data_IF_092346290884
#
_entry.id   IF_092346290884
#
_cell.length_a   1.000
_cell.length_b   1.000
_cell.length_c   1.000
_cell.angle_alpha   90.00
_cell.angle_beta   90.00
_cell.angle_gamma   90.00
#
_symmetry.space_group_name_H-M   'P 1'
#
loop_
_entity.id
_entity.type
_entity.pdbx_description
1 polymer ?
#
# COMPACT_ATOMS: atom_id res chain seq x y z
N UNK A 1 0.16 15.14 -11.15
CA UNK A 1 -0.43 13.78 -12.12
C UNK A 1 -1.47 13.13 -11.82
N UNK A 2 -0.92 12.16 -10.55
CA UNK A 2 -1.98 11.13 -9.73
C UNK A 2 -3.17 11.40 -9.30
N UNK A 3 -3.00 12.70 -8.29
CA UNK A 3 -4.16 13.32 -7.47
C UNK A 3 -4.87 14.24 -8.39
N UNK A 4 -4.94 14.56 -9.47
CA UNK A 4 -5.79 14.84 -10.70
C UNK A 4 -7.20 13.59 -11.50
N UNK A 5 -6.05 12.63 -11.55
CA UNK A 5 -6.65 11.53 -12.34
C UNK A 5 -7.46 11.04 -11.12
N UNK A 6 -7.14 10.75 -9.92
CA UNK A 6 -8.35 10.10 -8.44
C UNK A 6 -9.40 10.88 -8.48
N UNK A 7 -9.21 12.66 -8.56
CA UNK A 7 -10.11 13.48 -8.21
C UNK A 7 -11.35 12.96 -9.75
N UNK A 8 -10.55 12.83 -11.06
CA UNK A 8 -11.56 12.70 -12.33
C UNK A 8 -12.25 11.55 -12.50
N UNK A 9 -11.44 10.69 -11.56
CA UNK A 9 -12.33 9.13 -11.85
C UNK A 9 -13.40 9.18 -10.47
N UNK A 10 -12.94 9.70 -9.67
CA UNK A 10 -14.21 9.66 -8.53
C UNK A 10 -15.66 10.68 -9.23
N UNK A 11 -15.38 11.77 -9.90
CA UNK A 11 -15.92 12.38 -10.71
C UNK A 11 -17.35 11.30 -11.52
N UNK A 12 -16.01 10.41 -11.89
CA UNK A 12 -16.92 9.55 -13.32
C UNK A 12 -18.25 8.45 -12.62
N UNK A 13 -17.41 8.07 -11.60
CA UNK A 13 -17.98 7.14 -10.77
C UNK A 13 -19.25 7.33 -10.27
N UNK A 14 -19.40 9.16 -9.59
CA UNK A 14 -20.26 9.40 -9.27
C UNK A 14 -21.43 9.88 -10.47
N UNK A 15 -20.95 10.44 -11.25
CA UNK A 15 -21.81 10.51 -13.00
C UNK A 15 -22.74 9.25 -13.29
N UNK A 16 -21.80 8.12 -13.64
CA UNK A 16 -22.15 6.71 -13.98
C UNK A 16 -23.64 6.34 -12.58
N UNK A 17 -23.35 6.56 -11.54
CA UNK A 17 -24.05 5.72 -10.49
C UNK A 17 -25.35 6.78 -10.59
N UNK A 18 -25.33 8.08 -10.42
CA UNK A 18 -26.57 9.42 -11.19
C UNK A 18 -27.23 8.78 -12.40
N UNK A 19 -26.19 8.45 -13.65
CA UNK A 19 -27.18 8.55 -14.48
C UNK A 19 -27.93 6.74 -14.41
N UNK A 20 -27.31 5.78 -13.86
CA UNK A 20 -28.06 4.90 -13.54
C UNK A 20 -29.72 4.73 -12.74
N UNK A 21 -29.49 5.79 -11.65
CA UNK A 21 -31.07 6.33 -10.79
C UNK A 21 -31.41 7.25 -11.59
N UNK A 22 -31.60 8.14 -12.79
CA UNK A 22 -32.19 8.61 -13.60
C UNK A 22 -33.14 7.80 -14.68
N UNK A 23 -32.44 6.47 -14.84
CA UNK A 23 -32.61 5.97 -15.60
C UNK A 23 -34.19 5.14 -15.03
N UNK A 24 -33.52 4.42 -13.86
CA UNK A 24 -34.13 3.48 -13.15
C UNK A 24 -35.59 4.30 -11.82
N UNK A 25 -35.16 5.45 -12.28
CA UNK A 25 -36.47 6.51 -10.73
C UNK A 25 -37.56 5.73 -11.11
N UNK A 26 -38.03 5.83 -12.79
CA UNK A 26 -39.23 5.99 -13.24
C UNK A 26 -39.87 4.41 -13.34
N UNK A 27 -39.46 3.48 -13.00
CA UNK A 27 -39.79 2.49 -13.05
C UNK A 27 -39.73 1.91 -11.72
N UNK A 28 -38.68 2.29 -10.49
CA UNK A 28 -38.41 2.21 -9.17
C UNK A 28 -38.16 3.41 -8.72
N UNK A 29 -39.33 4.05 -8.11
CA UNK A 29 -38.97 5.21 -7.37
C UNK A 29 -37.79 5.09 -6.00
N UNK A 30 -37.57 3.71 -5.65
CA UNK A 30 -37.10 3.59 -4.72
C UNK A 30 -35.42 3.64 -4.46
N UNK A 31 -35.33 3.49 -5.47
CA UNK A 31 -33.61 3.76 -6.33
C UNK A 31 -33.46 5.34 -5.72
N UNK A 32 -33.96 5.78 -6.26
CA UNK A 32 -34.34 7.85 -5.57
C UNK A 32 -33.85 7.74 -4.58
N UNK A 33 -34.66 7.42 -3.71
CA UNK A 33 -34.42 7.89 -2.26
C UNK A 33 -33.33 7.10 -1.50
N UNK A 34 -32.96 5.42 -1.80
CA UNK A 34 -31.53 4.79 -1.24
C UNK A 34 -30.91 5.39 -1.91
N UNK A 35 -30.47 5.97 -3.11
CA UNK A 35 -29.22 7.40 -3.32
C UNK A 35 -29.53 8.73 -2.13
N UNK A 36 -30.67 8.92 -2.45
CA UNK A 36 -30.76 10.26 -1.24
C UNK A 36 -30.21 10.04 -0.08
N UNK A 37 -30.81 9.10 0.46
CA UNK A 37 -30.28 8.44 1.89
C UNK A 37 -28.50 8.02 1.98
N UNK A 38 -28.24 6.97 0.94
CA UNK A 38 -26.59 7.22 0.89
C UNK A 38 -26.42 8.12 1.09
N UNK A 39 -26.32 9.45 0.41
CA UNK A 39 -25.58 10.58 0.29
C UNK A 39 -25.35 11.75 1.49
N UNK A 40 -26.80 11.42 2.29
CA UNK A 40 -27.19 12.06 3.63
C UNK A 40 -25.99 11.52 4.82
N UNK A 41 -25.73 10.29 4.78
CA UNK A 41 -25.09 9.59 5.71
C UNK A 41 -23.82 9.26 5.10
N UNK A 42 -23.20 10.30 4.58
CA UNK A 42 -21.66 10.45 4.00
C UNK A 42 -21.23 11.76 4.65
N UNK A 43 -20.74 10.86 6.13
CA UNK A 43 -20.21 11.86 7.00
C UNK A 43 -18.67 11.81 6.53
N UNK A 44 -18.21 12.94 5.64
CA UNK A 44 -17.57 13.27 5.36
C UNK A 44 -16.14 13.72 6.21
N UNK A 45 -16.60 13.89 7.63
CA UNK A 45 -15.76 14.20 8.47
C UNK A 45 -14.60 12.95 8.56
N UNK A 46 -13.50 12.80 8.28
CA UNK A 46 -12.49 11.96 9.04
C UNK A 46 -12.96 11.96 10.72
N UNK A 47 -12.97 11.12 11.69
CA UNK A 47 -13.66 11.39 12.81
C UNK A 47 -12.19 11.68 13.59
N UNK A 48 -12.59 12.33 14.83
CA UNK A 48 -11.18 13.03 15.46
C UNK A 48 -10.03 12.16 15.55
N UNK A 49 -8.97 12.08 15.41
CA UNK A 49 -7.82 11.38 15.44
C UNK A 49 -7.31 11.52 17.07
N UNK A 50 -7.51 10.12 17.17
CA UNK A 50 -7.01 10.21 18.84
C UNK A 50 -5.73 9.98 19.04
N UNK A 51 -4.90 10.94 19.62
CA UNK A 51 -3.74 10.76 20.07
C UNK A 51 -3.08 10.58 21.27
N UNK A 52 -2.82 9.56 21.85
CA UNK A 52 -2.22 9.81 23.59
C UNK A 52 -3.25 9.66 24.45
N UNK A 53 -3.99 10.59 24.31
CA UNK A 53 -5.33 11.24 25.23
C UNK A 53 -5.72 12.60 24.27
N UNK A 54 -4.81 13.44 23.30
CA UNK A 54 -6.16 13.93 22.65
C UNK A 54 -6.81 14.06 20.88
N UNK A 55 -7.59 14.64 21.18
CA UNK A 55 -8.38 14.38 19.84
C UNK A 55 -8.35 15.49 19.04
N UNK A 56 -7.62 15.20 17.61
CA UNK A 56 -7.37 16.22 16.40
C UNK A 56 -8.63 16.36 15.72
N UNK A 57 -9.11 17.07 15.38
CA UNK A 57 -10.40 17.28 14.41
C UNK A 57 -10.05 17.58 13.05
N UNK A 58 -9.18 18.52 12.73
CA UNK A 58 -8.58 19.29 11.83
C UNK A 58 -7.80 18.41 10.70
N UNK A 59 -8.21 18.24 9.66
CA UNK A 59 -8.41 17.08 8.51
C UNK A 59 -6.34 17.19 8.06
N UNK A 60 -6.10 18.70 7.95
CA UNK A 60 -5.07 18.64 7.30
C UNK A 60 -3.53 17.62 8.63
N UNK A 61 -4.12 18.60 9.74
CA UNK A 61 -3.26 17.99 11.02
C UNK A 61 -3.10 16.48 11.11
N UNK A 62 -4.91 15.75 11.10
CA UNK A 62 -4.66 14.34 10.70
C UNK A 62 -3.63 13.81 9.65
N UNK A 63 -4.20 14.60 8.40
CA UNK A 63 -3.04 13.73 7.61
C UNK A 63 -1.75 13.98 7.28
N UNK A 64 -1.02 15.03 8.40
CA UNK A 64 0.50 15.22 8.44
C UNK A 64 0.97 14.34 9.55
N UNK A 65 -0.21 14.13 10.53
CA UNK A 65 0.49 12.83 11.46
C UNK A 65 0.55 11.61 10.91
N UNK A 66 -0.66 11.04 9.96
CA UNK A 66 -0.43 9.41 9.00
C UNK A 66 0.84 9.56 8.67
N UNK A 67 0.92 10.38 7.80
CA UNK A 67 1.95 10.54 6.97
C UNK A 67 3.33 11.01 7.99
N UNK A 68 3.47 11.42 9.29
CA UNK A 68 4.97 10.93 10.51
C UNK A 68 5.04 9.92 11.11
N UNK A 69 3.72 9.05 11.41
CA UNK A 69 3.32 7.85 12.00
C UNK A 69 4.10 6.56 10.99
N UNK A 70 3.70 6.61 9.69
CA UNK A 70 3.88 6.19 8.61
C UNK A 70 5.56 6.06 8.45
N UNK A 71 5.99 7.10 8.36
CA UNK A 71 7.66 7.61 7.51
C UNK A 71 8.15 6.98 8.96
N UNK A 72 7.83 7.11 10.26
CA UNK A 72 8.49 6.35 11.73
C UNK A 72 8.50 5.58 12.28
N UNK A 73 7.92 4.59 10.82
CA UNK A 73 8.09 2.77 10.66
C UNK A 73 9.36 2.97 10.03
N UNK A 74 9.95 2.93 9.33
CA UNK A 74 11.05 3.18 8.37
C UNK A 74 12.28 3.55 9.01
N UNK A 75 13.10 2.00 9.73
CA UNK A 75 14.76 2.59 9.54
C UNK A 75 15.44 3.14 8.63
N UNK A 76 15.90 4.58 8.60
CA UNK A 76 16.75 5.36 7.40
C UNK A 76 18.41 4.00 8.27
N UNK A 77 17.90 3.34 7.61
CA UNK A 77 19.47 2.42 7.25
C UNK A 77 20.78 3.27 7.15
N UNK A 78 21.22 4.41 7.53
CA UNK A 78 22.30 5.41 7.18
C UNK A 78 23.58 4.81 6.99
N UNK A 79 23.36 3.49 7.71
CA UNK A 79 25.10 2.63 7.82
C UNK A 79 24.61 1.65 6.71
N UNK A 80 24.65 1.40 5.07
CA UNK A 80 24.81 0.80 4.35
C UNK A 80 26.14 1.17 3.91
N UNK A 81 27.28 0.11 4.51
CA UNK A 81 28.65 -0.11 3.85
C UNK A 81 28.52 0.42 2.37
N UNK A 82 29.13 1.31 1.66
CA UNK A 82 29.18 1.35 0.33
C UNK A 82 30.20 -0.32 -0.27
N UNK A 83 29.38 -0.82 -0.14
CA UNK A 83 30.32 -2.43 -0.60
C UNK A 83 30.73 -1.60 -2.23
N UNK A 84 32.66 -1.68 -2.53
CA UNK A 84 33.59 -1.45 -3.17
C UNK A 84 33.32 -2.78 -4.51
N UNK A 85 33.79 -3.03 -5.29
CA UNK A 85 33.84 -3.99 -6.17
C UNK A 85 35.18 -4.87 -5.71
N UNK A 86 36.23 -3.90 -5.03
CA UNK A 86 37.67 -4.51 -4.33
C UNK A 86 37.22 -5.12 -3.36
N UNK A 87 36.30 -5.36 -2.65
CA UNK A 87 35.98 -5.75 -1.47
C UNK A 87 35.76 -7.75 -1.60
N UNK A 88 35.18 -7.89 -2.97
CA UNK A 88 35.26 -9.18 -3.10
C UNK A 88 36.66 -10.09 -4.34
N UNK A 89 37.24 -9.27 -4.22
CA UNK A 89 38.32 -9.82 -4.91
C UNK A 89 39.65 -10.48 -3.89
N UNK A 90 40.06 -10.17 -2.85
CA UNK A 90 40.95 -10.94 -2.18
C UNK A 90 40.36 -11.65 -1.72
N UNK A 91 40.30 -13.42 -2.01
CA UNK A 91 40.09 -14.37 -1.52
C UNK A 91 41.14 -14.86 -1.06
N UNK A 92 41.06 -14.97 0.52
CA UNK A 92 42.24 -15.43 1.46
C UNK A 92 42.19 -17.09 2.13
N UNK A 93 43.15 -17.59 2.16
CA UNK A 93 43.03 -18.70 2.84
C UNK A 93 42.39 -19.00 4.07
N UNK A 94 40.65 -19.68 3.85
CA UNK A 94 39.67 -19.63 4.99
C UNK A 94 38.41 -18.61 4.64
N UNK A 95 38.48 -18.28 3.19
CA UNK A 95 37.08 -18.05 2.98
C UNK A 95 36.18 -18.97 2.21
N UNK A 96 35.11 -18.99 2.28
CA UNK A 96 33.31 -20.01 2.53
C UNK A 96 33.87 -19.98 0.68
N UNK A 97 34.93 -21.05 0.01
CA UNK A 97 34.64 -21.16 -1.26
C UNK A 97 33.00 -21.91 -1.84
N UNK A 98 32.60 -22.65 -0.84
CA UNK A 98 31.60 -23.76 -1.24
C UNK A 98 30.73 -22.98 -0.06
N UNK A 99 29.18 -23.94 -0.55
CA UNK A 99 28.25 -23.83 0.69
C UNK A 99 27.01 -25.22 0.43
N UNK A 100 27.72 -25.59 1.09
CA UNK A 100 26.55 -27.08 1.11
C UNK A 100 25.20 -27.10 1.50
N UNK A 101 23.85 -26.44 0.64
CA UNK A 101 22.66 -26.21 0.87
C UNK A 101 22.06 -27.46 1.62
N UNK A 102 21.38 -27.56 2.97
CA UNK A 102 20.70 -28.36 3.10
C UNK A 102 19.19 -28.80 2.37
N UNK A 103 19.19 -30.13 2.37
CA UNK A 103 17.92 -30.53 1.53
C UNK A 103 16.58 -30.01 2.12
N UNK A 104 16.16 -29.36 3.00
CA UNK A 104 15.56 -28.76 3.81
C UNK A 104 15.42 -27.13 3.48
N UNK A 105 16.33 -26.47 2.76
CA UNK A 105 16.25 -25.45 2.10
C UNK A 105 15.38 -25.53 0.82
N UNK A 106 16.29 -26.70 0.14
CA UNK A 106 15.59 -27.16 -1.11
C UNK A 106 14.22 -27.20 -1.42
N UNK A 107 13.76 -27.81 -0.46
CA UNK A 107 12.45 -28.10 -0.36
C UNK A 107 11.35 -27.08 0.32
N UNK A 108 12.07 -26.41 0.87
CA UNK A 108 11.61 -24.92 1.30
C UNK A 108 11.39 -23.90 0.12
N UNK A 109 12.29 -23.63 -0.57
CA UNK A 109 12.21 -22.82 -2.15
C UNK A 109 10.96 -23.37 -2.85
N UNK A 110 11.49 -24.90 -3.35
CA UNK A 110 10.12 -25.67 -3.70
C UNK A 110 8.79 -25.57 -3.13
N UNK A 111 8.61 -25.17 -2.22
CA UNK A 111 6.78 -24.53 -1.60
C UNK A 111 6.96 -23.27 -1.78
N UNK A 112 7.78 -22.54 -2.33
CA UNK A 112 7.54 -20.93 -3.09
C UNK A 112 6.22 -20.96 -3.75
N UNK A 113 5.21 -19.79 -3.13
CA UNK A 113 4.15 -19.38 -4.42
C UNK A 113 4.52 -19.06 -5.62
N UNK A 114 4.41 -19.69 -7.00
CA UNK A 114 5.21 -18.71 -7.98
C UNK A 114 4.22 -17.41 -8.27
N UNK A 115 3.04 -16.90 -7.63
CA UNK A 115 2.56 -16.31 -8.02
C UNK A 115 3.00 -15.01 -6.86
N UNK A 116 4.03 -15.26 -5.78
CA UNK A 116 4.61 -14.46 -4.66
C UNK A 116 5.31 -13.14 -5.69
N UNK A 117 5.11 -12.54 -5.14
CA UNK A 117 6.30 -10.92 -5.53
C UNK A 117 7.86 -10.58 -5.31
N UNK A 118 8.51 -10.11 -6.32
CA UNK A 118 9.67 -10.14 -6.20
C UNK A 118 9.98 -9.10 -4.26
N UNK A 119 11.00 -10.00 -3.84
CA UNK A 119 11.49 -8.92 -2.50
C UNK A 119 12.00 -7.84 -3.19
N UNK A 120 12.02 -6.88 -1.51
CA UNK A 120 12.69 -5.81 -1.82
C UNK A 120 14.18 -5.38 -2.53
N UNK A 121 14.45 -6.61 -3.21
CA UNK A 121 15.77 -7.09 -4.11
C UNK A 121 15.46 -6.98 -5.32
N UNK A 122 14.48 -7.24 -5.86
CA UNK A 122 13.70 -7.30 -6.74
C UNK A 122 13.75 -8.66 -7.73
N UNK A 123 14.29 -9.44 -6.75
CA UNK A 123 14.68 -10.88 -7.09
C UNK A 123 12.94 -11.64 -7.49
N UNK A 124 12.80 -12.66 -8.47
CA UNK A 124 11.30 -13.24 -8.26
C UNK A 124 11.74 -14.04 -7.93
N UNK A 125 10.24 -14.93 -6.97
CA UNK A 125 10.51 -16.19 -5.64
C UNK A 125 10.35 -17.36 -6.37
N UNK A 126 10.85 -17.21 -7.85
CA UNK A 126 11.14 -18.64 -8.79
C UNK A 126 11.09 -17.66 -10.40
N UNK A 127 12.05 -18.73 -10.47
CA UNK A 127 12.11 -18.19 -12.33
C UNK A 127 11.56 -18.68 -13.23
#
# INVERSE_FOLDING_TARGET
ETETMLIHHRKEERRTKEKKVIENMKNNPKVLFDYINKQKDRDTKIGPFKIQNEYIYDQKEICKLLVTQYNSQFSINSNMPKVNKETFSNTEDGDLTDIEILEDIIKSIGGLNMNSSAGPDGIPATF
#
